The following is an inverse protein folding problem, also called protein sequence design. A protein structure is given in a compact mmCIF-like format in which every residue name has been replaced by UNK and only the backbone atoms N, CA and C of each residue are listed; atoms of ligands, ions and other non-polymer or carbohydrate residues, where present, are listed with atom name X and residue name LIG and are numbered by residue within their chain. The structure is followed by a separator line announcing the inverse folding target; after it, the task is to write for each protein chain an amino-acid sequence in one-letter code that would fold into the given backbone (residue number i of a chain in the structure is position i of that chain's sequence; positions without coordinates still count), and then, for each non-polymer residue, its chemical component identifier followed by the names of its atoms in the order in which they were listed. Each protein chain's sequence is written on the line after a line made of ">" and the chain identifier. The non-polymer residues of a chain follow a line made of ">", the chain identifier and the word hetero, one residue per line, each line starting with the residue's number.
data_IF_113651939795
#
_entry.id   IF_113651939795
#
_cell.length_a   1.000
_cell.length_b   1.000
_cell.length_c   1.000
_cell.angle_alpha   90.00
_cell.angle_beta   90.00
_cell.angle_gamma   90.00
#
_symmetry.space_group_name_H-M   'P 1'
#
loop_
_entity.id
_entity.type
_entity.pdbx_description
1 polymer ?
#
# COMPACT_ATOMS: atom_id res chain seq x y z
N UNK A 1 -2.87 21.98 15.00
CA UNK A 1 -2.37 20.95 14.44
C UNK A 1 -3.49 20.34 13.75
N UNK A 2 -2.91 19.92 12.25
CA UNK A 2 -4.16 18.91 11.85
C UNK A 2 -3.88 17.02 12.43
N UNK A 3 -4.87 16.65 12.62
CA UNK A 3 -5.35 15.14 13.22
C UNK A 3 -3.65 14.72 12.54
N UNK A 4 -3.08 13.89 13.23
CA UNK A 4 -2.38 12.88 12.53
C UNK A 4 -2.78 12.13 11.59
N UNK A 5 -2.79 11.74 10.33
CA UNK A 5 -3.62 10.34 9.67
C UNK A 5 -3.29 9.18 10.07
N UNK A 6 -4.12 8.64 9.84
CA UNK A 6 -4.22 6.95 10.82
C UNK A 6 -2.94 6.57 10.32
N UNK A 7 -2.65 6.12 9.21
CA UNK A 7 -1.54 5.57 9.06
C UNK A 7 -0.51 6.49 9.41
N UNK A 8 0.02 7.57 9.71
CA UNK A 8 1.05 8.38 10.39
C UNK A 8 1.22 8.12 12.07
N UNK A 9 0.12 7.85 12.63
CA UNK A 9 -0.05 6.81 13.91
C UNK A 9 0.32 5.49 13.83
N UNK A 10 -0.22 4.95 12.69
CA UNK A 10 0.44 2.94 12.65
C UNK A 10 1.75 3.28 12.36
N UNK A 11 2.68 3.83 12.19
CA UNK A 11 3.88 4.33 11.66
C UNK A 11 4.69 4.56 13.14
N UNK A 12 4.04 5.55 14.18
CA UNK A 12 4.53 5.98 15.41
C UNK A 12 4.58 4.59 15.82
N UNK A 13 3.02 3.48 16.19
CA UNK A 13 2.91 2.06 16.77
C UNK A 13 4.24 1.36 16.09
N UNK A 14 4.45 1.22 15.46
CA UNK A 14 5.11 0.25 14.18
C UNK A 14 6.06 0.62 13.77
N UNK A 15 7.28 1.07 14.40
CA UNK A 15 8.15 2.01 13.25
C UNK A 15 9.55 0.85 12.78
N UNK A 16 9.34 -0.29 12.81
CA UNK A 16 9.77 -1.28 12.39
C UNK A 16 9.49 -1.32 10.66
N UNK A 17 7.80 -1.43 10.83
CA UNK A 17 7.01 -1.54 9.57
C UNK A 17 7.09 -0.47 8.94
N UNK A 18 7.38 0.84 8.81
CA UNK A 18 7.40 2.29 8.10
C UNK A 18 7.26 2.02 6.91
N UNK A 19 8.29 1.59 6.24
CA UNK A 19 8.20 0.93 4.65
C UNK A 19 7.02 0.78 4.55
N UNK A 20 6.61 -0.72 4.83
CA UNK A 20 5.14 -1.58 4.78
C UNK A 20 3.88 -0.65 4.99
N UNK A 21 3.83 -0.19 5.41
CA UNK A 21 2.41 0.68 5.78
C UNK A 21 2.33 1.93 5.08
N UNK A 22 3.53 2.46 4.48
CA UNK A 22 3.71 3.55 3.65
C UNK A 22 3.13 2.87 2.56
N UNK A 23 3.59 1.90 1.74
CA UNK A 23 3.60 1.19 0.46
C UNK A 23 2.18 1.00 0.89
N UNK A 24 1.59 0.54 1.63
CA UNK A 24 0.39 -0.43 1.80
C UNK A 24 -0.49 0.85 1.33
N UNK A 25 -0.94 2.10 2.56
CA UNK A 25 -1.48 3.42 2.32
C UNK A 25 -1.75 3.82 1.04
N UNK A 26 -0.15 3.95 0.23
CA UNK A 26 -0.80 4.43 -1.22
C UNK A 26 -1.53 3.53 -1.90
N UNK A 27 -1.98 2.31 -2.01
CA UNK A 27 -2.70 1.46 -2.45
C UNK A 27 -4.04 1.66 -1.40
N UNK A 28 -4.25 1.69 -0.18
CA UNK A 28 -5.28 2.02 0.15
C UNK A 28 -6.34 3.23 -0.06
N UNK A 29 -5.62 4.23 -0.19
CA UNK A 29 -5.86 5.64 -0.58
C UNK A 29 -6.48 5.87 -1.68
N UNK A 30 -5.95 4.96 -2.68
CA UNK A 30 -6.27 5.08 -4.36
C UNK A 30 -6.33 3.67 -4.21
N UNK A 31 -7.37 3.33 -4.25
CA UNK A 31 -7.68 1.56 -4.51
C UNK A 31 -8.19 1.48 -6.26
N UNK A 32 -8.35 2.33 -7.10
CA UNK A 32 -8.41 2.33 -8.23
C UNK A 32 -6.93 2.78 -9.00
N UNK A 33 -6.22 3.03 -8.30
CA UNK A 33 -5.34 3.65 -9.55
C UNK A 33 -3.91 2.24 -9.60
N UNK A 34 -2.94 2.27 -10.58
CA UNK A 34 -2.02 1.20 -10.65
C UNK A 34 -0.68 1.92 -10.25
N UNK A 35 0.45 1.20 -9.99
CA UNK A 35 1.97 1.84 -9.65
C UNK A 35 2.57 1.05 -10.22
N UNK A 36 3.41 1.55 -10.93
CA UNK A 36 5.06 0.67 -10.90
C UNK A 36 5.79 0.87 -9.67
N UNK A 37 6.87 -0.02 -9.83
CA UNK A 37 7.17 -0.02 -8.29
C UNK A 37 8.34 1.68 -8.25
N UNK A 38 8.72 1.94 -9.58
CA UNK A 38 9.39 3.44 -9.45
C UNK A 38 8.34 4.36 -8.55
N UNK A 39 7.15 4.61 -9.48
CA UNK A 39 6.29 5.39 -8.90
C UNK A 39 6.11 5.31 -7.47
N UNK A 40 5.99 4.29 -6.63
CA UNK A 40 6.06 3.81 -5.55
C UNK A 40 6.90 4.24 -4.73
N UNK A 41 8.14 4.00 -5.07
CA UNK A 41 9.35 5.02 -4.26
C UNK A 41 9.56 5.80 -4.45
N UNK A 42 8.93 6.62 -5.60
CA UNK A 42 8.71 7.93 -5.85
C UNK A 42 8.02 8.88 -4.30
N UNK A 43 6.44 7.90 -4.82
CA UNK A 43 5.43 8.66 -4.15
C UNK A 43 5.35 8.84 -2.36
N UNK A 44 5.78 7.40 -1.99
CA UNK A 44 5.48 7.49 -0.56
C UNK A 44 7.53 7.69 -0.13
N UNK A 45 8.35 7.98 -0.73
CA UNK A 45 9.68 8.23 -0.06
C UNK A 45 10.62 7.08 0.38
N UNK A 46 10.22 5.90 -0.09
CA UNK A 46 10.80 4.80 0.48
C UNK A 46 11.78 4.66 -0.52
N UNK A 47 12.64 3.44 -1.03
CA UNK A 47 13.67 2.73 -1.29
C UNK A 47 13.42 1.19 -1.16
N UNK A 48 13.92 -0.37 -1.89
CA UNK A 48 13.56 -1.09 -2.38
C UNK A 48 12.16 -1.06 -1.95
N UNK A 49 11.59 -1.12 -2.68
CA UNK A 49 9.82 -1.54 -2.47
C UNK A 49 9.62 -2.62 -3.01
N UNK A 50 10.27 -3.50 -4.13
CA UNK A 50 10.34 -4.29 -4.55
C UNK A 50 9.83 -5.48 -3.05
N UNK A 51 10.48 -5.69 -2.43
CA UNK A 51 10.25 -7.17 -1.69
C UNK A 51 8.87 -6.81 -0.92
N UNK A 52 8.52 -5.74 -0.84
CA UNK A 52 7.15 -5.21 0.14
C UNK A 52 5.82 -5.45 -0.73
N UNK A 53 6.25 -5.00 -2.18
CA UNK A 53 5.25 -5.21 -3.26
C UNK A 53 5.00 -6.92 -3.46
N UNK A 54 6.17 -7.43 -4.08
CA UNK A 54 6.10 -8.81 -4.33
C UNK A 54 5.30 -9.83 -2.74
N UNK A 55 5.53 -9.15 -1.41
CA UNK A 55 5.02 -9.57 -0.58
C UNK A 55 3.30 -9.36 -0.36
N UNK A 56 2.96 -8.08 -0.68
CA UNK A 56 1.38 -7.59 -0.53
C UNK A 56 0.78 -8.41 -1.99
N UNK A 57 1.32 -8.17 -2.97
CA UNK A 57 0.53 -9.11 -4.24
C UNK A 57 0.85 -10.86 -3.56
N UNK A 58 1.29 -11.67 -2.80
CA UNK A 58 1.29 -12.90 -2.31
C UNK A 58 0.39 -12.82 -1.37
N UNK A 59 0.14 -11.89 -0.77
CA UNK A 59 -1.14 -12.24 0.23
C UNK A 59 -2.32 -11.98 -0.24
N UNK A 60 -2.36 -11.29 -1.87
CA UNK A 60 -3.82 -11.28 -2.43
C UNK A 60 -4.39 -9.71 -1.85
N UNK A 61 -3.35 -8.89 -1.69
CA UNK A 61 -3.28 -7.32 -1.31
C UNK A 61 -3.18 -6.84 -2.59
N UNK A 62 -2.41 -6.94 -3.10
CA UNK A 62 -2.35 -6.18 -4.76
C UNK A 62 -2.39 -7.67 -5.60
N UNK A 63 -3.10 -6.75 -7.01
CA UNK A 63 -2.64 -7.68 -8.04
C UNK A 63 -1.76 -6.88 -8.85
N UNK A 64 -0.99 -7.58 -9.77
CA UNK A 64 -0.16 -7.43 -11.37
C UNK A 64 -1.14 -6.80 -12.45
N UNK A 65 -1.00 -5.84 -13.49
CA UNK A 65 -2.38 -5.43 -14.31
C UNK A 65 -1.57 -5.17 -15.31
N UNK A 66 -0.08 -4.97 -15.80
CA UNK A 66 1.03 -5.01 -15.91
C UNK A 66 2.38 -5.41 -16.16
N UNK A 67 2.74 -6.30 -16.86
CA UNK A 67 3.52 -6.98 -16.41
C UNK A 67 5.82 -6.02 -17.14
N UNK A 68 5.07 -4.85 -17.71
CA UNK A 68 6.55 -4.20 -18.85
C UNK A 68 6.23 -3.09 -18.75
N UNK A 69 6.43 -2.30 -17.71
CA UNK A 69 7.06 -2.29 -16.64
C UNK A 69 6.09 -2.89 -15.97
N UNK A 70 6.56 -3.85 -14.49
CA UNK A 70 5.16 -4.01 -13.68
C UNK A 70 4.33 -3.18 -12.72
N UNK A 71 3.29 -3.05 -12.86
CA UNK A 71 2.14 -2.17 -12.50
C UNK A 71 1.69 -3.57 -11.09
N UNK A 72 1.40 -2.67 -10.02
CA UNK A 72 0.78 -2.80 -9.23
C UNK A 72 -0.64 -2.24 -8.71
N UNK A 73 -1.90 -2.88 -8.71
CA UNK A 73 -2.94 -2.11 -7.97
C UNK A 73 -3.54 -2.98 -7.07
N UNK A 74 -4.46 -2.61 -6.03
CA UNK A 74 -4.74 -2.89 -5.70
C UNK A 74 -6.04 -3.89 -5.62
N UNK A 75 -6.28 -5.30 -5.02
CA UNK A 75 -6.82 -6.49 -5.38
C UNK A 75 -8.52 -6.04 -5.02
N UNK A 76 -9.26 -5.99 -5.54
CA UNK A 76 -10.47 -5.54 -5.36
C UNK A 76 -11.36 -7.05 -5.45
N UNK A 77 -11.03 -7.67 -5.61
CA UNK A 77 -11.54 -9.62 -5.44
C UNK A 77 -10.95 -10.12 -4.33
N UNK A 78 -10.07 -9.19 -3.59
CA UNK A 78 -9.32 -9.99 -2.52
C UNK A 78 -10.53 -9.62 -0.96
N UNK A 79 -10.54 -10.60 -0.24
CA UNK A 79 -11.28 -10.17 1.00
C UNK A 79 -10.91 -9.57 1.58
N UNK A 80 -9.24 -10.03 1.61
CA UNK A 80 -8.23 -8.90 2.56
C UNK A 80 -8.58 -7.35 2.38
N UNK A 81 -8.04 -7.56 1.22
CA UNK A 81 -7.65 -6.02 0.79
C UNK A 81 -9.68 -4.95 0.96
N UNK A 82 -10.10 -5.68 0.80
CA UNK A 82 -12.19 -5.16 1.27
C UNK A 82 -12.03 -5.13 3.01
N UNK A 83 -11.33 -6.25 3.49
CA UNK A 83 -11.44 -6.00 5.14
C UNK A 83 -10.28 -4.50 5.32
N UNK A 84 -9.42 -4.17 4.83
CA UNK A 84 -8.40 -3.14 5.11
C UNK A 84 -9.04 -1.93 4.86
N UNK A 85 -9.84 -1.94 3.27
CA UNK A 85 -10.21 -0.79 3.03
C UNK A 85 -11.42 -0.20 4.06
N UNK A 86 -11.93 -1.12 4.41
CA UNK A 86 -13.09 -0.92 5.33
C UNK A 86 -12.87 -0.24 7.09
N UNK A 87 -11.86 -1.13 7.01
CA UNK A 87 -10.85 -0.81 8.18
C UNK A 87 -10.59 0.88 8.57
N UNK A 88 -10.07 1.21 7.33
CA UNK A 88 -10.13 2.58 7.21
C UNK A 88 -10.47 3.46 7.18
N UNK A 89 -12.31 3.65 6.47
CA UNK A 89 -13.08 3.83 6.76
C UNK A 89 -13.50 4.24 7.74
N UNK A 90 -13.24 3.39 8.95
CA UNK A 90 -13.62 3.20 10.69
C UNK A 90 -12.82 4.16 11.45
N UNK A 91 -11.49 4.54 10.66
CA UNK A 91 -10.54 5.47 11.20
C UNK A 91 -10.42 6.73 10.64
#
# INVERSE_FOLDING_TARGET
>A
MKPADGFEVLEEIFPESKKSIRVLSLFLRNPDEAYTKYMVEKLVAVNKAGDVLERLTRLGILRLVDDNPKAYKLNDDSTLAKKLLRLLEQL
#
